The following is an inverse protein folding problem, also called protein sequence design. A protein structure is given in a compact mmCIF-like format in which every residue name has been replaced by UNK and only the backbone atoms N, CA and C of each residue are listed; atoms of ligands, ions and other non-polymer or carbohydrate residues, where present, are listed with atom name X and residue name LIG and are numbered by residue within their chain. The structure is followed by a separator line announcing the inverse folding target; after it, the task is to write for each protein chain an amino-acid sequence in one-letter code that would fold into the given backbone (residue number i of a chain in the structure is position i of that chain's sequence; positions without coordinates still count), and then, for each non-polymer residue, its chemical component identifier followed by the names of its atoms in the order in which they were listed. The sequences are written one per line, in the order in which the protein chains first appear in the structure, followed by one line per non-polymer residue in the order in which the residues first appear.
data_IF_347499436257
#
_entry.id   IF_347499436257
#
_cell.length_a   1.000
_cell.length_b   1.000
_cell.length_c   1.000
_cell.angle_alpha   90.00
_cell.angle_beta   90.00
_cell.angle_gamma   90.00
#
_symmetry.space_group_name_H-M   'P 1'
#
loop_
_entity.id
_entity.type
_entity.pdbx_description
1 polymer ?
#
# COMPACT_ATOMS: atom_id res chain seq x y z
N UNK A 1 -13.43 -15.47 1.70
CA UNK A 1 -11.89 -15.63 0.81
C UNK A 1 -11.21 -14.52 1.98
N UNK A 2 -10.83 -13.22 1.87
CA UNK A 2 -10.44 -12.40 2.68
C UNK A 2 -10.01 -12.84 4.40
N UNK A 3 -11.18 -13.53 4.90
CA UNK A 3 -11.04 -14.11 6.09
C UNK A 3 -10.61 -15.08 6.27
N UNK A 4 -10.61 -16.01 5.70
CA UNK A 4 -9.79 -16.98 5.76
C UNK A 4 -8.70 -17.18 5.35
N UNK A 5 -8.09 -16.48 4.55
CA UNK A 5 -6.87 -15.72 4.19
C UNK A 5 -6.11 -15.43 5.70
N UNK A 6 -6.47 -14.29 6.32
CA UNK A 6 -5.90 -13.80 7.68
C UNK A 6 -5.83 -15.11 8.36
N UNK A 7 -7.10 -15.93 8.87
CA UNK A 7 -7.27 -16.97 9.55
C UNK A 7 -5.78 -18.04 9.20
N UNK A 8 -5.82 -17.77 8.22
CA UNK A 8 -4.62 -18.69 7.81
C UNK A 8 -3.22 -18.58 7.71
N UNK A 9 -2.56 -17.53 8.78
CA UNK A 9 -1.80 -16.90 9.25
C UNK A 9 -0.92 -16.05 8.30
N UNK A 10 0.04 -15.31 8.60
CA UNK A 10 0.31 -14.10 8.25
C UNK A 10 1.01 -14.08 6.64
N UNK A 11 1.94 -15.46 6.44
CA UNK A 11 2.39 -15.87 5.04
C UNK A 11 1.63 -15.88 3.82
N UNK A 12 0.23 -16.61 4.17
CA UNK A 12 -1.14 -16.69 3.48
C UNK A 12 -1.66 -15.84 3.26
N UNK A 13 -1.99 -14.87 4.51
CA UNK A 13 -2.52 -13.23 4.36
C UNK A 13 -1.94 -12.36 3.63
N UNK A 14 -0.65 -12.45 4.03
CA UNK A 14 0.45 -11.91 2.47
C UNK A 14 0.32 -12.25 1.24
N UNK A 15 0.54 -13.29 0.77
CA UNK A 15 0.05 -13.86 -0.23
C UNK A 15 -1.21 -13.69 -1.16
N UNK A 16 -2.21 -13.64 -0.45
CA UNK A 16 -3.33 -13.36 -0.84
C UNK A 16 -3.80 -11.98 -1.34
N UNK A 17 -2.71 -11.64 -0.51
CA UNK A 17 -3.09 -9.61 -0.46
C UNK A 17 -2.51 -9.14 -2.34
N UNK A 18 -1.11 -9.69 -2.02
CA UNK A 18 -0.20 -10.11 -3.47
C UNK A 18 -1.14 -10.51 -4.68
N UNK A 19 -2.43 -11.45 -4.54
CA UNK A 19 -2.68 -11.88 -5.85
C UNK A 19 -3.97 -11.33 -5.97
N UNK A 20 -4.04 -10.39 -5.06
CA UNK A 20 -4.98 -9.16 -5.50
C UNK A 20 -4.68 -7.95 -6.67
N UNK A 21 -3.37 -8.15 -6.85
CA UNK A 21 -2.98 -7.02 -7.64
C UNK A 21 -2.13 -7.46 -8.75
N UNK A 22 -2.89 -6.46 -9.80
CA UNK A 22 -2.41 -7.15 -11.01
C UNK A 22 -1.15 -6.64 -11.32
N UNK A 23 -0.61 -8.13 -12.30
CA UNK A 23 0.77 -7.84 -12.80
C UNK A 23 1.75 -7.14 -13.20
N UNK A 24 1.24 -5.96 -13.33
CA UNK A 24 1.86 -4.89 -13.64
C UNK A 24 2.20 -3.80 -12.90
N UNK A 25 1.11 -3.79 -11.71
CA UNK A 25 1.58 -3.33 -10.54
C UNK A 25 2.14 -4.39 -9.08
N UNK A 26 2.31 -5.48 -9.41
CA UNK A 26 3.39 -6.19 -9.06
C UNK A 26 4.88 -5.61 -8.52
N UNK A 27 5.12 -5.81 -9.80
CA UNK A 27 6.42 -5.26 -10.22
C UNK A 27 6.87 -4.12 -10.36
N UNK A 28 5.67 -3.14 -10.23
CA UNK A 28 6.23 -1.95 -10.66
C UNK A 28 7.21 -1.20 -9.58
N UNK A 29 8.19 -0.94 -9.38
CA UNK A 29 8.65 -0.16 -8.53
C UNK A 29 8.14 1.35 -8.27
N UNK A 30 8.37 2.04 -7.19
CA UNK A 30 8.16 3.62 -7.04
C UNK A 30 8.82 4.31 -8.25
N UNK A 31 8.54 4.95 -8.72
CA UNK A 31 8.49 5.71 -10.15
C UNK A 31 9.67 7.15 -9.05
N UNK A 32 8.79 7.42 -8.34
CA UNK A 32 9.45 8.78 -7.00
C UNK A 32 10.97 8.28 -6.64
N UNK A 33 12.05 9.38 -6.59
CA UNK A 33 12.64 9.39 -5.43
C UNK A 33 12.14 9.50 -4.16
N UNK A 34 12.99 8.25 -3.43
CA UNK A 34 12.56 8.16 -1.74
C UNK A 34 13.50 9.88 -1.40
N UNK A 35 12.65 11.04 -1.02
CA UNK A 35 13.67 12.55 -0.57
C UNK A 35 12.70 12.92 0.85
N UNK A 36 13.71 13.62 1.42
CA UNK A 36 12.82 14.09 3.09
C UNK A 36 11.09 14.80 2.91
N UNK A 37 11.49 15.71 1.78
CA UNK A 37 10.20 16.18 1.24
C UNK A 37 9.06 15.16 1.12
N UNK A 38 9.69 14.23 0.63
CA UNK A 38 8.22 13.13 0.08
C UNK A 38 7.74 12.33 1.13
N UNK A 39 9.05 11.84 2.02
CA UNK A 39 8.95 11.01 3.58
C UNK A 39 7.71 12.30 4.16
N UNK A 40 7.74 13.49 3.90
CA UNK A 40 7.16 14.33 5.24
C UNK A 40 6.02 14.50 4.40
N UNK A 41 6.02 14.33 3.34
CA UNK A 41 4.44 14.49 2.66
C UNK A 41 3.49 13.56 2.89
N UNK A 42 4.08 12.06 3.03
CA UNK A 42 3.97 10.57 2.90
C UNK A 42 3.14 10.20 4.64
N UNK A 43 3.80 11.27 5.71
CA UNK A 43 4.15 11.04 7.13
C UNK A 43 2.63 12.03 7.35
N UNK A 44 2.63 13.59 6.95
CA UNK A 44 1.07 14.08 6.70
C UNK A 44 -0.17 13.71 6.34
N UNK A 45 -0.03 12.73 5.49
CA UNK A 45 -1.25 12.14 4.65
C UNK A 45 -1.36 10.82 5.59
N UNK A 46 -0.26 10.06 6.40
CA UNK A 46 -0.38 8.72 7.18
C UNK A 46 -1.18 9.33 8.32
N UNK A 47 -0.69 10.40 8.98
CA UNK A 47 -1.10 10.70 10.06
C UNK A 47 -2.92 11.35 10.50
N UNK A 48 -3.49 11.61 8.69
CA UNK A 48 -4.30 12.16 7.96
C UNK A 48 -5.74 10.89 8.47
N UNK A 49 -5.26 10.08 6.98
CA UNK A 49 -6.08 8.92 6.36
C UNK A 49 -5.87 7.61 6.91
N UNK A 50 -4.46 7.82 7.70
CA UNK A 50 -4.25 6.13 7.46
C UNK A 50 -4.18 5.28 9.10
N UNK A 51 -3.61 6.60 9.73
CA UNK A 51 -3.20 6.16 11.70
C UNK A 51 -4.75 5.61 12.23
N UNK A 52 -5.56 6.14 11.64
CA UNK A 52 -6.38 5.85 12.76
C UNK A 52 -7.21 4.75 12.76
N UNK A 53 -6.81 3.33 11.63
CA UNK A 53 -6.31 1.71 11.18
C UNK A 53 -5.26 1.68 11.62
N UNK A 54 -4.64 1.96 10.92
CA UNK A 54 -3.04 1.27 10.97
C UNK A 54 -2.24 1.91 12.35
N UNK A 55 -2.43 2.24 13.09
CA UNK A 55 -1.91 2.65 13.99
C UNK A 55 -0.49 3.76 13.92
N UNK A 56 0.10 4.36 15.15
CA UNK A 56 1.22 4.86 14.80
C UNK A 56 2.48 4.33 14.87
N UNK A 57 2.94 2.99 14.97
CA UNK A 57 3.83 2.42 14.87
C UNK A 57 3.65 1.38 13.36
N UNK A 58 2.69 1.64 12.56
CA UNK A 58 1.92 0.46 11.19
C UNK A 58 2.22 -0.84 11.90
N UNK A 59 1.48 -1.32 13.15
CA UNK A 59 1.40 -2.80 13.34
C UNK A 59 -0.31 -2.94 13.29
N UNK A 60 -1.23 -2.30 12.99
CA UNK A 60 -2.75 -2.40 12.40
C UNK A 60 -3.68 -2.39 13.56
N UNK A 61 -3.23 -1.66 14.69
CA UNK A 61 -3.95 -1.49 16.14
C UNK A 61 -4.15 -0.48 16.07
N UNK A 62 -4.31 0.25 15.44
CA UNK A 62 -5.06 1.63 15.36
C UNK A 62 -6.69 1.52 16.27
N UNK A 63 -6.74 3.26 16.72
CA UNK A 63 -8.02 3.18 17.35
C UNK A 63 -9.33 2.38 16.93
N UNK A 64 -9.35 2.41 15.17
CA UNK A 64 -10.49 1.19 14.58
C UNK A 64 -10.23 -0.27 14.71
N UNK A 65 -9.70 -0.71 14.93
CA UNK A 65 -8.93 -1.66 14.93
C UNK A 65 -9.93 -2.82 15.79
N UNK A 66 -10.53 -2.27 16.91
CA UNK A 66 -11.13 -3.53 17.45
C UNK A 66 -12.92 -3.58 16.84
N UNK A 67 -12.75 -2.87 15.64
CA UNK A 67 -14.17 -2.92 15.65
C UNK A 67 -14.10 -2.99 13.73
N UNK A 68 -13.05 -3.64 13.00
CA UNK A 68 -12.65 -4.10 11.72
C UNK A 68 -12.32 -5.67 11.87
N UNK A 69 -13.02 -6.43 10.90
CA UNK A 69 -12.34 -7.95 10.67
C UNK A 69 -12.69 -8.50 9.42
N UNK A 70 -11.38 -8.99 8.66
CA UNK A 70 -9.88 -8.82 9.61
C UNK A 70 -9.28 -7.55 9.90
N UNK A 71 -8.60 -7.38 10.69
CA UNK A 71 -7.62 -6.01 11.18
C UNK A 71 -6.85 -5.81 9.97
N UNK A 72 -6.47 -4.38 10.29
CA UNK A 72 -5.63 -4.23 8.84
C UNK A 72 -3.79 -5.30 9.25
N UNK A 73 -3.34 -5.10 8.03
CA UNK A 73 -2.15 -5.79 8.16
C UNK A 73 -1.08 -4.87 8.98
N UNK A 74 -0.29 -5.66 9.73
CA UNK A 74 0.95 -5.23 10.40
C UNK A 74 1.74 -5.08 9.60
N UNK A 75 2.51 -3.79 9.09
CA UNK A 75 3.45 -3.76 8.32
C UNK A 75 4.64 -4.08 8.26
N UNK A 76 5.11 -4.19 9.70
CA UNK A 76 6.64 -4.90 10.04
C UNK A 76 6.29 -6.24 9.29
N UNK A 77 5.17 -6.97 9.46
CA UNK A 77 5.84 -8.51 9.26
C UNK A 77 6.14 -8.67 7.27
N UNK A 78 5.96 -7.37 6.62
CA UNK A 78 6.26 -7.48 5.38
C UNK A 78 7.43 -7.42 5.02
N UNK A 79 8.39 -7.20 5.88
CA UNK A 79 9.89 -7.50 5.55
C UNK A 79 10.04 -8.53 4.72
N UNK A 80 11.06 -8.71 3.65
CA UNK A 80 11.31 -9.74 3.01
C UNK A 80 10.24 -10.69 2.23
N UNK A 81 8.86 -9.93 2.43
CA UNK A 81 8.12 -10.58 1.79
C UNK A 81 7.23 -10.15 0.64
N UNK A 82 8.29 -9.55 -0.77
CA UNK A 82 8.43 -9.53 -1.69
C UNK A 82 7.39 -7.95 -2.03
N UNK A 83 7.33 -7.19 -0.95
CA UNK A 83 6.50 -5.93 -1.55
C UNK A 83 6.89 -4.72 -2.32
N UNK A 84 6.21 -4.37 -3.11
CA UNK A 84 6.47 -3.32 -3.95
C UNK A 84 6.16 -1.91 -3.83
N UNK A 85 5.95 -1.05 -4.20
CA UNK A 85 5.82 0.17 -4.47
C UNK A 85 4.69 0.49 -5.20
N UNK A 86 4.48 -0.27 -6.46
CA UNK A 86 3.18 -0.79 -7.01
C UNK A 86 1.81 -1.16 -5.98
N UNK A 87 2.24 -2.04 -5.84
CA UNK A 87 1.51 -3.10 -5.16
C UNK A 87 1.26 -1.92 -3.87
N UNK A 88 2.11 -1.00 -3.17
CA UNK A 88 1.71 -0.40 -2.07
C UNK A 88 0.03 0.93 -2.55
N UNK A 89 0.59 1.24 -3.71
CA UNK A 89 0.31 2.46 -4.49
C UNK A 89 -1.04 1.68 -4.86
N UNK A 90 -1.00 0.35 -5.79
CA UNK A 90 -2.91 0.15 -6.00
C UNK A 90 -3.96 -0.45 -4.76
N UNK A 91 -3.14 -0.72 -3.60
CA UNK A 91 -3.91 -1.23 -3.00
C UNK A 91 -4.58 0.50 -2.18
N UNK A 92 -3.62 1.51 -1.97
CA UNK A 92 -4.44 2.64 -1.47
C UNK A 92 -4.99 3.17 -2.62
N UNK A 93 -4.68 3.07 -3.29
CA UNK A 93 -5.95 3.20 -4.96
C UNK A 93 -7.24 3.08 -4.40
N UNK A 94 -7.38 1.48 -4.43
CA UNK A 94 -8.48 0.89 -5.20
C UNK A 94 -9.11 0.39 -3.52
N UNK A 95 -7.97 0.44 -2.37
CA UNK A 95 -9.16 -0.26 -1.04
C UNK A 95 -8.25 -1.38 -1.45
N UNK A 96 -8.94 -2.48 -0.51
CA UNK A 96 -8.79 -3.90 -0.35
C UNK A 96 -10.18 -4.29 -0.36
N UNK A 97 -10.77 -5.16 -1.41
CA UNK A 97 -11.86 -5.70 -1.10
C UNK A 97 -12.49 -6.81 -0.25
N UNK A 98 -13.19 -6.86 0.09
CA UNK A 98 -13.56 -7.61 1.52
C UNK A 98 -12.76 -6.98 3.05
N UNK A 99 -12.24 -6.15 2.64
CA UNK A 99 -11.64 -5.07 4.14
C UNK A 99 -12.62 -4.33 4.19
N UNK A 100 -11.93 -3.62 5.48
CA UNK A 100 -12.87 -2.14 5.70
C UNK A 100 -12.05 -0.96 5.23
N UNK A 101 -10.46 -1.52 4.61
CA UNK A 101 -9.72 -0.42 4.03
C UNK A 101 -10.33 -0.14 2.58
N UNK A 102 -10.65 1.48 2.58
CA UNK A 102 -11.61 2.45 1.42
C UNK A 102 -10.59 2.45 0.21
N UNK A 103 -11.31 2.92 -0.60
CA UNK A 103 -10.00 3.48 -2.14
C UNK A 103 -9.84 4.79 -1.54
N UNK A 104 -9.05 5.61 -1.89
CA UNK A 104 -8.10 6.82 -1.77
C UNK A 104 -8.10 7.92 -3.13
N UNK A 105 -8.49 6.98 -4.17
CA UNK A 105 -8.53 7.87 -5.73
C UNK A 105 -9.33 8.64 -5.87
N UNK A 106 -10.20 9.43 -4.99
CA UNK A 106 -11.19 10.59 -4.87
C UNK A 106 -11.07 11.48 -4.14
N UNK A 107 -9.78 11.00 -3.26
CA UNK A 107 -9.67 11.95 -1.63
C UNK A 107 -7.73 12.27 -2.27
N UNK A 108 -7.28 11.51 -2.71
CA UNK A 108 -5.74 11.74 -2.72
C UNK A 108 -5.28 11.68 -4.11
N UNK A 109 -4.72 12.62 -4.94
CA UNK A 109 -3.59 12.46 -5.82
C UNK A 109 -3.17 11.18 -6.52
N UNK A 110 -2.84 10.75 -7.10
CA UNK A 110 -1.67 10.02 -7.61
C UNK A 110 -0.39 10.19 -7.09
N UNK A 111 0.65 11.19 -7.36
CA UNK A 111 2.00 11.41 -6.40
C UNK A 111 1.69 11.21 -4.48
N UNK A 112 0.41 11.87 -4.29
CA UNK A 112 0.09 11.94 -2.79
C UNK A 112 -0.31 10.33 -2.40
N UNK A 113 -0.49 9.52 -3.09
CA UNK A 113 -0.70 8.05 -2.90
C UNK A 113 0.63 7.56 -2.72
N UNK A 114 1.83 7.40 -4.13
CA UNK A 114 2.77 7.24 -3.95
C UNK A 114 3.72 8.07 -2.90
N UNK A 115 3.61 9.17 -2.28
CA UNK A 115 4.01 9.47 -1.01
C UNK A 115 3.99 8.71 -0.02
N UNK A 116 2.84 8.50 0.45
CA UNK A 116 2.23 7.79 1.47
C UNK A 116 2.65 6.57 1.29
N UNK A 117 2.71 5.69 0.39
CA UNK A 117 3.69 4.55 -0.10
C UNK A 117 4.38 3.92 0.33
N UNK A 118 5.90 5.23 -0.27
CA UNK A 118 6.71 5.48 0.26
C UNK A 118 7.16 5.06 1.67
N UNK A 119 6.34 6.55 2.15
CA UNK A 119 6.83 6.79 3.91
C UNK A 119 6.20 5.35 4.39
N UNK A 120 5.40 4.55 4.23
CA UNK A 120 4.95 2.97 4.67
C UNK A 120 6.11 2.44 4.82
N UNK A 121 6.63 2.01 3.12
CA UNK A 121 7.76 1.43 2.67
C UNK A 121 9.35 1.59 3.93
N UNK A 122 9.08 2.80 3.43
CA UNK A 122 10.77 3.24 4.72
C UNK A 122 10.48 3.03 6.01
N UNK A 123 9.21 3.70 6.68
CA UNK A 123 9.20 3.99 7.68
C UNK A 123 8.85 2.13 8.99
N UNK A 124 7.96 1.47 8.01
CA UNK A 124 7.27 0.46 8.43
C UNK A 124 8.17 -0.68 8.37
N UNK A 125 8.22 -0.73 6.93
CA UNK A 125 9.05 -2.25 6.70
C UNK A 125 10.43 -2.08 6.57
N UNK A 126 10.64 -1.08 6.15
CA UNK A 126 12.58 -0.78 6.09
C UNK A 126 12.99 -0.95 5.01
N UNK A 127 12.00 -1.20 4.10
CA UNK A 127 12.51 -1.36 2.32
C UNK A 127 12.05 -0.46 1.84
N UNK A 128 12.24 -0.05 0.78
CA UNK A 128 11.91 0.91 -0.57
C UNK A 128 12.83 0.44 -1.86
N UNK A 129 11.88 0.32 -2.77
CA UNK A 129 12.12 0.13 -3.71
C UNK A 129 12.33 1.49 -5.44
N UNK A 130 12.23 2.28 -4.48
CA UNK A 130 12.44 3.95 -4.71
C UNK A 130 13.79 3.97 -5.71
N UNK A 131 13.74 4.43 -6.90
CA UNK A 131 15.20 4.80 -7.53
C UNK A 131 15.97 3.25 -8.56
N UNK A 132 15.02 2.04 -8.42
CA UNK A 132 14.86 0.91 -8.91
C UNK A 132 14.31 0.64 -10.33
N UNK A 133 15.29 0.62 -11.36
CA UNK A 133 14.71 0.66 -12.76
C UNK A 133 13.49 -0.40 -13.15
N UNK A 134 12.47 0.17 -13.86
CA UNK A 134 12.19 1.13 -14.62
C UNK A 134 11.81 2.69 -13.88
N UNK A 135 12.45 3.70 -14.07
CA UNK A 135 11.98 4.85 -13.28
C UNK A 135 10.55 5.37 -14.35
N UNK A 136 9.85 5.10 -14.19
CA UNK A 136 8.75 5.46 -14.49
C UNK A 136 7.52 4.84 -15.35
N UNK A 137 6.57 4.45 -14.46
CA UNK A 137 5.60 4.89 -15.32
C UNK A 137 4.61 6.33 -15.38
N UNK A 138 4.82 6.84 -16.51
CA UNK A 138 4.12 8.23 -16.96
C UNK A 138 2.95 8.44 -15.89
N UNK A 139 2.83 9.40 -15.78
CA UNK A 139 1.35 9.57 -14.72
C UNK A 139 0.37 9.28 -15.25
N UNK A 140 0.30 9.35 -17.02
CA UNK A 140 -0.69 9.02 -17.78
C UNK A 140 -1.26 7.63 -18.42
N UNK A 141 -0.64 6.68 -17.62
CA UNK A 141 -0.76 5.02 -18.11
C UNK A 141 -2.05 4.79 -17.82
N UNK A 142 -3.01 5.00 -18.32
CA UNK A 142 -4.07 4.33 -18.69
C UNK A 142 -3.86 2.98 -19.23
N UNK A 143 -4.25 1.85 -17.84
CA UNK A 143 -3.94 0.32 -19.24
C UNK A 143 -4.77 0.40 -20.10
N UNK A 144 -4.24 0.03 -21.42
CA UNK A 144 -5.01 -0.32 -22.89
C UNK A 144 -6.76 -0.24 -22.71
N UNK A 145 -7.00 0.31 -22.72
CA UNK A 145 -8.44 0.38 -22.77
C UNK A 145 -8.91 -0.74 -23.53
N UNK A 146 -9.61 -1.87 -23.20
CA UNK A 146 -10.10 -2.74 -24.18
C UNK A 146 -10.90 -2.19 -25.18
N UNK A 147 -9.92 -2.07 -26.41
CA UNK A 147 -10.55 -1.36 -27.63
C UNK A 147 -12.30 -2.07 -28.55
N UNK A 148 -12.94 -1.31 -28.27
CA UNK A 148 -14.35 -1.71 -28.66
C UNK A 148 -14.90 -2.50 -29.67
#
# INVERSE_FOLDING_TARGET
QTIAAYAAGPDKNVAWLHSMVPQPWTKLPDPYPTTDAGLARGHRIYQSFCIGCHGPIGDGMGHAEPYLYPPPLNFTLLQHRGITGGILYYQIMNGITGTAMPYFKRELESEKIWDVGNYVAVTFIGHTDANTEPRGIDASYEPPGKAP
#
